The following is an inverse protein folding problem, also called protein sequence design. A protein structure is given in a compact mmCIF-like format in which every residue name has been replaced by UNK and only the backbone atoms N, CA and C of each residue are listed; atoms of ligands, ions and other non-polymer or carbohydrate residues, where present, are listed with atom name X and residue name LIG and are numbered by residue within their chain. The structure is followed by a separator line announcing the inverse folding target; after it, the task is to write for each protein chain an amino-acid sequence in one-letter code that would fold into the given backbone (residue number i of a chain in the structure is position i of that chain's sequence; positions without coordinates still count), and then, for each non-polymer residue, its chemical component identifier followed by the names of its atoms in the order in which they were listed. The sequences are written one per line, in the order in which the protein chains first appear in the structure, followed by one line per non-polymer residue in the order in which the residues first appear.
data_IF_311908434837
#
_entry.id   IF_311908434837
#
_cell.length_a   1.000
_cell.length_b   1.000
_cell.length_c   1.000
_cell.angle_alpha   90.00
_cell.angle_beta   90.00
_cell.angle_gamma   90.00
#
_symmetry.space_group_name_H-M   'P 1'
#
loop_
_entity.id
_entity.type
_entity.pdbx_description
1 polymer ?
#
# COMPACT_ATOMS: atom_id res chain seq x y z
N UNK A 1 35.16 -40.43 7.22
CA UNK A 1 33.65 -39.49 7.56
C UNK A 1 32.72 -39.98 6.88
N UNK A 2 31.29 -40.55 7.31
CA UNK A 2 30.32 -41.26 7.27
C UNK A 2 29.42 -40.60 6.31
N UNK A 3 29.38 -40.88 4.62
CA UNK A 3 28.38 -40.64 3.69
C UNK A 3 27.32 -40.84 3.94
N UNK A 4 26.74 -41.54 4.88
CA UNK A 4 25.13 -41.86 5.42
C UNK A 4 24.68 -40.88 6.10
N UNK A 5 24.57 -39.70 6.41
CA UNK A 5 24.48 -38.51 7.49
C UNK A 5 23.96 -37.74 5.83
N UNK A 6 24.74 -37.62 5.13
CA UNK A 6 24.62 -36.35 3.66
C UNK A 6 22.71 -36.56 3.02
N UNK A 7 22.53 -38.15 3.44
CA UNK A 7 21.25 -38.56 2.37
C UNK A 7 19.82 -38.07 3.09
N UNK A 8 20.10 -37.81 4.22
CA UNK A 8 18.82 -37.41 4.82
C UNK A 8 18.40 -36.39 4.66
N UNK A 9 19.32 -34.96 4.13
CA UNK A 9 18.53 -33.58 4.31
C UNK A 9 18.91 -33.54 2.95
N UNK A 10 18.84 -34.59 1.84
CA UNK A 10 18.73 -34.57 0.49
C UNK A 10 17.05 -34.24 -0.19
N UNK A 11 16.99 -32.77 -0.62
CA UNK A 11 15.67 -32.34 -1.27
C UNK A 11 16.07 -32.83 -2.75
N UNK A 12 14.78 -33.62 -3.44
CA UNK A 12 14.74 -33.71 -4.80
C UNK A 12 14.85 -32.45 -5.31
N UNK A 13 15.45 -32.19 -6.88
CA UNK A 13 14.88 -30.89 -7.44
C UNK A 13 13.70 -30.06 -7.60
N UNK A 14 12.90 -31.07 -7.58
CA UNK A 14 11.55 -30.75 -7.64
C UNK A 14 10.98 -29.76 -6.50
N UNK A 15 11.84 -29.96 -5.04
CA UNK A 15 11.47 -29.48 -3.87
C UNK A 15 12.49 -28.00 -3.73
N UNK A 16 13.15 -27.72 -4.77
CA UNK A 16 14.53 -26.67 -4.90
C UNK A 16 13.54 -25.36 -5.28
N UNK A 17 12.32 -25.46 -6.08
CA UNK A 17 11.51 -24.30 -6.37
C UNK A 17 10.03 -25.11 -6.19
N UNK A 18 9.57 -23.33 -6.03
CA UNK A 18 7.89 -23.39 -5.87
C UNK A 18 7.67 -23.71 -7.30
N UNK A 19 6.42 -24.36 -7.10
CA UNK A 19 5.64 -24.44 -8.73
C UNK A 19 4.54 -24.08 -8.54
N UNK A 20 3.87 -23.76 -9.71
CA UNK A 20 2.61 -22.76 -10.09
C UNK A 20 1.86 -24.04 -10.89
N UNK A 21 1.18 -24.68 -10.80
CA UNK A 21 0.15 -24.98 -11.63
C UNK A 21 -0.77 -24.42 -12.52
N UNK A 22 -0.18 -24.78 -13.70
CA UNK A 22 -0.40 -23.81 -15.13
C UNK A 22 -2.13 -23.60 -15.51
N UNK A 23 -2.43 -25.11 -15.24
CA UNK A 23 -4.02 -25.28 -15.40
C UNK A 23 -4.99 -24.60 -14.55
N UNK A 24 -4.24 -24.09 -12.93
CA UNK A 24 -4.94 -23.06 -12.40
C UNK A 24 -5.40 -21.92 -12.34
N UNK A 25 -4.51 -21.68 -13.93
CA UNK A 25 -4.51 -20.19 -14.00
C UNK A 25 -5.48 -19.99 -15.24
N UNK A 26 -6.62 -19.05 -14.76
CA UNK A 26 -7.89 -18.77 -15.92
C UNK A 26 -7.45 -18.13 -17.07
N UNK A 27 -6.20 -17.29 -17.03
CA UNK A 27 -5.59 -16.85 -18.65
C UNK A 27 -4.47 -17.55 -18.65
N UNK A 28 -3.94 -16.65 -20.52
CA UNK A 28 -2.98 -17.68 -20.81
C UNK A 28 -2.11 -16.48 -20.88
N UNK A 29 -1.85 -15.38 -20.89
CA UNK A 29 -0.98 -14.11 -20.87
C UNK A 29 -1.58 -13.02 -19.56
N UNK A 30 -0.60 -12.35 -19.30
CA UNK A 30 -0.92 -11.22 -18.36
C UNK A 30 -1.95 -10.53 -19.05
N UNK A 31 -1.47 -10.06 -20.37
CA UNK A 31 -2.08 -9.49 -21.04
C UNK A 31 -3.13 -9.37 -20.75
N UNK A 32 -3.86 -10.79 -20.75
CA UNK A 32 -5.39 -10.55 -20.63
C UNK A 32 -6.12 -10.76 -19.37
N UNK A 33 -5.12 -10.15 -18.51
CA UNK A 33 -6.11 -9.70 -16.62
C UNK A 33 -6.08 -7.93 -17.60
N UNK A 34 -6.92 -7.78 -16.69
CA UNK A 34 -7.09 -6.72 -16.38
C UNK A 34 -6.30 -5.89 -15.29
N UNK A 35 -5.26 -5.01 -15.42
CA UNK A 35 -4.43 -4.27 -14.28
C UNK A 35 -5.34 -4.39 -13.08
N UNK A 36 -5.22 -4.95 -11.51
CA UNK A 36 -5.58 -4.35 -10.33
C UNK A 36 -4.62 -2.93 -10.29
N UNK A 37 -5.40 -2.19 -9.88
CA UNK A 37 -4.61 -1.08 -9.33
C UNK A 37 -5.11 -0.95 -7.72
N UNK A 38 -4.62 -1.68 -6.93
CA UNK A 38 -5.00 -2.25 -6.02
C UNK A 38 -3.52 -2.57 -4.91
N UNK A 39 -3.50 -1.88 -3.70
CA UNK A 39 -2.69 -2.04 -2.59
C UNK A 39 -3.29 -3.77 -2.36
N UNK A 40 -2.10 -4.35 -2.18
CA UNK A 40 -2.02 -5.87 -1.47
C UNK A 40 -1.09 -5.85 -0.05
N UNK A 41 -1.60 -6.53 0.87
CA UNK A 41 -0.84 -6.72 2.15
C UNK A 41 -0.99 -5.63 3.22
N UNK A 42 -1.96 -4.93 2.99
CA UNK A 42 -1.95 -3.34 3.79
C UNK A 42 -2.72 -3.26 4.45
N UNK A 43 -3.84 -3.95 4.78
CA UNK A 43 -5.14 -3.89 5.78
C UNK A 43 -5.50 -3.16 6.72
N UNK A 44 -4.02 -3.38 7.54
CA UNK A 44 -3.92 -2.86 8.99
C UNK A 44 -3.81 -1.43 8.70
N UNK A 45 -2.96 -0.82 7.54
CA UNK A 45 -2.66 0.53 7.04
C UNK A 45 -3.92 1.24 6.45
N UNK A 46 -4.84 0.51 6.08
CA UNK A 46 -5.88 0.69 5.12
C UNK A 46 -7.14 1.26 6.15
N UNK A 47 -7.15 0.44 7.02
CA UNK A 47 -7.81 0.79 8.11
C UNK A 47 -7.60 1.76 9.18
N UNK A 48 -6.23 1.87 9.67
CA UNK A 48 -6.14 3.07 10.53
C UNK A 48 -5.86 4.52 9.51
N UNK A 49 -5.57 4.18 8.51
CA UNK A 49 -5.70 5.68 7.07
C UNK A 49 -7.18 6.04 7.34
N UNK A 50 -8.31 4.95 7.27
CA UNK A 50 -9.69 4.82 7.01
C UNK A 50 -10.40 6.01 7.99
N UNK A 51 -10.03 5.18 9.98
CA UNK A 51 -10.34 6.06 10.85
C UNK A 51 -9.67 7.21 10.69
N UNK A 52 -8.44 7.56 10.65
CA UNK A 52 -8.27 8.65 10.54
C UNK A 52 -8.51 9.89 9.97
N UNK A 53 -8.57 9.52 8.11
CA UNK A 53 -9.65 10.39 7.47
C UNK A 53 -10.76 10.88 8.37
N UNK A 54 -11.59 9.63 8.36
CA UNK A 54 -13.17 9.83 9.06
C UNK A 54 -13.48 10.56 10.32
N UNK A 55 -12.34 9.74 11.10
CA UNK A 55 -12.49 11.11 13.08
C UNK A 55 -12.25 11.81 12.91
N UNK A 56 -13.05 13.52 12.78
CA UNK A 56 -12.69 14.72 12.53
C UNK A 56 -12.00 15.10 14.38
N UNK A 57 -11.17 14.53 15.20
CA UNK A 57 -10.78 15.03 15.86
C UNK A 57 -9.74 16.02 15.65
N UNK A 58 -9.84 17.40 16.33
CA UNK A 58 -9.07 18.48 16.58
C UNK A 58 -7.23 17.77 16.56
N UNK A 59 -6.39 18.36 15.96
CA UNK A 59 -5.35 18.21 15.98
C UNK A 59 -4.88 16.69 15.67
N UNK A 60 -5.80 15.68 15.23
CA UNK A 60 -5.53 14.78 14.59
C UNK A 60 -5.16 14.96 12.92
N UNK A 61 -3.69 14.18 12.88
CA UNK A 61 -3.03 14.10 11.74
C UNK A 61 -1.89 12.66 11.44
N UNK A 62 -2.65 11.95 10.38
CA UNK A 62 -2.34 10.99 9.86
C UNK A 62 -0.68 10.86 9.18
N UNK A 63 0.28 9.80 9.80
CA UNK A 63 2.16 9.67 9.02
C UNK A 63 1.74 8.06 8.79
N UNK A 64 1.98 8.14 7.27
CA UNK A 64 2.45 6.40 6.50
C UNK A 64 3.89 6.37 6.73
N UNK A 65 4.41 5.62 7.47
CA UNK A 65 5.65 5.29 7.46
C UNK A 65 5.89 3.65 6.68
N UNK A 66 6.94 2.94 6.03
CA UNK A 66 6.86 2.25 4.88
C UNK A 66 8.90 2.21 4.13
N UNK A 67 8.80 1.11 3.34
CA UNK A 67 9.86 1.16 2.83
C UNK A 67 9.65 1.80 1.61
N UNK A 68 10.60 2.02 0.85
CA UNK A 68 10.67 2.94 -0.47
C UNK A 68 10.09 1.29 -1.37
N UNK A 69 9.35 1.93 -2.43
CA UNK A 69 8.49 1.03 -3.30
C UNK A 69 7.63 0.32 -2.97
N UNK A 70 6.69 0.46 -1.16
CA UNK A 70 5.58 -0.13 -1.00
C UNK A 70 4.73 0.25 -1.08
N UNK A 71 4.12 0.85 -2.12
CA UNK A 71 2.86 1.49 -2.77
C UNK A 71 2.68 2.42 -1.69
N UNK A 72 2.73 3.62 -0.46
CA UNK A 72 2.33 4.30 0.24
C UNK A 72 1.87 5.33 -0.89
N UNK A 73 1.72 6.11 -1.31
CA UNK A 73 1.45 7.21 -2.05
C UNK A 73 0.57 6.48 -2.93
N UNK A 74 0.62 5.80 -3.71
CA UNK A 74 -1.05 4.54 -3.97
C UNK A 74 -1.98 4.47 -2.97
N UNK A 75 -1.62 3.65 -1.83
CA UNK A 75 -2.64 3.56 -0.95
C UNK A 75 -3.09 4.52 -0.43
N UNK A 76 -2.95 5.78 -0.21
CA UNK A 76 -3.17 6.67 0.39
C UNK A 76 -4.26 7.51 -0.90
N UNK A 77 -3.80 7.48 -2.32
CA UNK A 77 -4.50 7.97 -3.27
C UNK A 77 -5.84 7.22 -3.52
N UNK A 78 -5.96 5.70 -3.44
CA UNK A 78 -7.08 4.85 -3.40
C UNK A 78 -7.82 5.46 -2.15
N UNK A 79 -7.46 5.41 -1.29
CA UNK A 79 -8.23 5.39 0.17
C UNK A 79 -8.80 6.73 -0.22
N UNK A 80 -8.38 8.02 -0.11
CA UNK A 80 -9.03 9.32 -0.59
C UNK A 80 -9.75 8.95 -1.83
N UNK A 81 -9.47 8.09 -3.10
CA UNK A 81 -10.66 7.90 -3.93
C UNK A 81 -11.58 7.39 -3.53
N UNK A 82 -11.91 6.52 -2.69
CA UNK A 82 -12.52 5.26 -2.21
C UNK A 82 -13.77 6.14 -1.29
N UNK A 83 -13.48 6.73 -0.21
CA UNK A 83 -13.76 7.53 0.88
C UNK A 83 -14.15 8.79 0.73
N UNK A 84 -13.79 9.70 -0.31
CA UNK A 84 -14.42 10.81 -0.94
C UNK A 84 -14.81 11.96 0.54
N UNK A 85 -13.93 11.70 1.35
CA UNK A 85 -14.28 13.09 2.31
C UNK A 85 -14.84 14.47 2.18
N UNK A 86 -15.83 14.81 2.88
CA UNK A 86 -15.87 15.76 2.44
C UNK A 86 -15.08 17.16 3.00
N UNK A 87 -14.63 17.74 1.74
CA UNK A 87 -14.00 19.01 1.72
C UNK A 87 -14.24 19.79 2.76
N UNK A 88 -13.79 20.61 3.78
CA UNK A 88 -13.88 21.46 4.46
C UNK A 88 -14.51 22.52 3.57
N UNK A 89 -15.30 23.67 4.16
CA UNK A 89 -15.37 24.53 2.83
C UNK A 89 -13.97 25.60 2.96
N UNK A 90 -13.49 25.91 1.97
CA UNK A 90 -12.23 26.57 1.75
C UNK A 90 -12.49 27.56 1.42
N UNK A 91 -11.84 28.43 2.48
CA UNK A 91 -11.84 29.80 2.72
C UNK A 91 -10.87 30.58 1.74
N UNK A 92 -10.72 31.30 0.33
CA UNK A 92 -9.99 31.89 -0.14
C UNK A 92 -8.61 32.62 0.86
N UNK A 93 -7.54 32.30 1.04
CA UNK A 93 -6.46 32.71 1.20
C UNK A 93 -5.98 33.46 0.67
N UNK A 94 -5.76 34.78 1.16
CA UNK A 94 -4.91 35.65 0.31
C UNK A 94 -4.01 36.55 1.17
N UNK A 95 -2.63 36.75 1.09
CA UNK A 95 -1.67 37.23 1.38
C UNK A 95 -2.12 38.97 1.11
N UNK A 96 -2.09 39.57 2.38
CA UNK A 96 -2.30 41.20 2.37
C UNK A 96 -1.08 41.95 3.27
N UNK A 97 -0.04 42.99 2.56
CA UNK A 97 0.78 43.77 3.03
C UNK A 97 0.20 44.18 4.55
N UNK A 98 0.95 43.73 5.70
CA UNK A 98 0.60 44.40 6.74
C UNK A 98 1.75 45.92 6.72
N UNK A 99 0.62 46.78 6.80
CA UNK A 99 1.33 48.57 6.40
C UNK A 99 1.55 48.59 8.17
N UNK A 100 1.23 48.19 9.22
CA UNK A 100 1.50 48.35 10.52
C UNK A 100 2.95 47.56 10.60
N UNK A 101 3.24 46.65 10.21
CA UNK A 101 4.47 45.98 10.80
C UNK A 101 4.19 45.04 9.34
N UNK A 102 5.36 45.64 9.14
CA UNK A 102 5.93 45.62 7.27
C UNK A 102 7.04 44.33 7.79
N UNK A 103 7.55 43.48 8.64
CA UNK A 103 8.88 42.56 8.57
C UNK A 103 8.07 41.46 8.62
#
# INVERSE_FOLDING_TARGET
MNTQVLHHFRVSDEQLYWHVDKHALPFNSTKDIKPAVQVFGHDTAKDALTYAIECQAPGLNAYVRGLSGSGRKTLVKQIFAEIKPKARVQRDFCYVHNFTHPN
#
